data_IF_361175483855
#
_entry.id   IF_361175483855
#
_cell.length_a   1.000
_cell.length_b   1.000
_cell.length_c   1.000
_cell.angle_alpha   90.00
_cell.angle_beta   90.00
_cell.angle_gamma   90.00
#
_symmetry.space_group_name_H-M   'P 1'
#
loop_
_entity.id
_entity.type
_entity.pdbx_description
1 polymer ?
#
# COMPACT_ATOMS: atom_id res chain seq x y z
N UNK A 1 -0.51 -12.73 56.79
CA UNK A 1 -0.56 -12.62 55.25
C UNK A 1 -0.36 -13.76 55.07
N UNK A 2 -0.66 -14.72 54.44
CA UNK A 2 -0.24 -16.26 53.93
C UNK A 2 0.78 -15.79 52.47
N UNK A 3 2.23 -16.77 53.49
CA UNK A 3 3.19 -16.95 51.97
C UNK A 3 2.95 -17.41 50.43
N UNK A 4 2.99 -16.54 49.62
CA UNK A 4 3.11 -16.50 48.22
C UNK A 4 3.38 -17.61 47.67
N UNK A 5 4.34 -18.37 48.37
CA UNK A 5 4.88 -20.25 47.81
C UNK A 5 3.60 -21.16 47.96
N UNK A 6 3.08 -20.73 49.45
CA UNK A 6 1.90 -21.49 50.11
C UNK A 6 0.51 -21.41 49.58
N UNK A 7 0.07 -19.81 48.95
CA UNK A 7 -0.83 -20.00 47.96
C UNK A 7 -0.68 -20.36 46.52
N UNK A 8 0.55 -20.82 45.68
CA UNK A 8 0.62 -21.02 44.49
C UNK A 8 0.15 -22.93 44.63
N UNK A 9 0.97 -23.27 46.14
CA UNK A 9 0.41 -25.20 46.14
C UNK A 9 -0.78 -25.28 46.20
N UNK A 10 -1.12 -24.09 46.65
CA UNK A 10 -3.22 -24.50 46.69
C UNK A 10 -3.92 -24.54 45.31
N UNK A 11 -3.61 -23.64 44.59
CA UNK A 11 -4.16 -23.98 43.09
C UNK A 11 -3.05 -23.55 41.93
N UNK A 12 -2.23 -24.82 41.97
CA UNK A 12 -1.54 -25.78 41.65
C UNK A 12 -2.90 -26.55 40.06
N UNK A 13 -2.33 -27.13 39.18
CA UNK A 13 -3.14 -28.07 38.37
C UNK A 13 -3.88 -29.20 39.37
N UNK A 14 -5.16 -29.57 38.88
CA UNK A 14 -5.91 -30.39 39.23
C UNK A 14 -5.71 -30.43 40.99
N UNK A 15 -5.63 -28.96 41.24
CA UNK A 15 -6.32 -29.03 42.50
C UNK A 15 -7.41 -27.80 42.65
N UNK A 16 -8.20 -28.20 43.53
CA UNK A 16 -9.62 -27.00 43.97
C UNK A 16 -8.94 -27.11 45.71
N UNK A 17 -8.90 -25.47 45.97
CA UNK A 17 -8.69 -24.96 47.08
C UNK A 17 -9.93 -24.87 47.63
N UNK A 18 -9.89 -25.89 49.27
CA UNK A 18 -11.07 -25.03 50.15
C UNK A 18 -11.07 -23.98 50.24
N UNK A 19 -12.97 -23.57 50.86
CA UNK A 19 -13.06 -22.90 51.60
C UNK A 19 -12.05 -21.77 52.29
N UNK A 20 -11.67 -22.16 53.20
CA UNK A 20 -10.48 -21.59 54.07
C UNK A 20 -9.42 -21.03 53.28
N UNK A 21 -8.93 -21.88 52.65
CA UNK A 21 -7.70 -21.71 51.17
C UNK A 21 -8.13 -20.75 50.66
N UNK A 22 -9.18 -20.31 50.13
CA UNK A 22 -9.58 -19.14 49.08
C UNK A 22 -9.82 -18.27 49.73
N UNK A 23 -10.40 -17.88 51.42
CA UNK A 23 -10.51 -16.63 51.76
C UNK A 23 -9.44 -16.19 52.53
N UNK A 24 -8.25 -17.51 53.16
CA UNK A 24 -6.67 -17.15 53.34
C UNK A 24 -5.96 -16.13 52.27
N UNK A 25 -6.60 -16.98 50.94
CA UNK A 25 -5.59 -16.08 49.51
C UNK A 25 -6.12 -14.70 49.37
N UNK A 26 -7.77 -14.37 49.82
CA UNK A 26 -8.16 -13.03 49.41
C UNK A 26 -7.65 -11.77 50.49
N UNK A 27 -7.63 -12.52 51.75
CA UNK A 27 -7.46 -12.08 53.52
C UNK A 27 -5.57 -11.42 53.24
N UNK A 28 -5.06 -12.04 51.88
CA UNK A 28 -3.26 -12.24 51.40
C UNK A 28 -3.21 -10.75 50.78
N UNK A 29 -4.56 -10.03 50.46
CA UNK A 29 -3.94 -9.21 49.59
C UNK A 29 -5.06 -7.81 50.21
N UNK A 30 -4.71 -6.62 50.21
CA UNK A 30 -5.23 -5.00 50.87
C UNK A 30 -6.40 -5.19 49.62
N UNK A 31 -7.65 -4.48 50.19
CA UNK A 31 -8.96 -4.26 49.66
C UNK A 31 -8.89 -3.12 49.00
N UNK A 32 -9.87 -2.60 47.84
CA UNK A 32 -9.67 -0.96 47.71
C UNK A 32 -10.33 -0.07 48.65
N UNK A 33 -10.70 -0.77 49.32
CA UNK A 33 -11.79 0.04 50.80
C UNK A 33 -11.39 0.03 52.48
N UNK A 34 -9.97 -0.97 52.06
CA UNK A 34 -9.71 -0.36 53.06
C UNK A 34 -7.89 0.54 53.11
N UNK A 35 -7.92 1.06 54.04
CA UNK A 35 -6.62 2.01 54.37
C UNK A 35 -5.18 1.11 54.88
N UNK A 36 -4.19 1.65 53.64
CA UNK A 36 -2.82 0.90 54.27
C UNK A 36 -2.49 1.62 55.25
N UNK A 37 -2.08 0.90 56.03
CA UNK A 37 -0.98 2.08 57.69
C UNK A 37 0.18 1.96 57.03
N UNK A 38 0.35 3.01 57.36
CA UNK A 38 1.77 3.95 57.04
C UNK A 38 2.88 3.04 57.08
N UNK A 39 2.88 2.16 58.60
CA UNK A 39 3.92 1.25 58.73
C UNK A 39 4.40 -0.13 57.67
N UNK A 40 3.08 -0.08 56.78
CA UNK A 40 3.47 -1.17 56.22
C UNK A 40 3.96 -0.89 54.93
N UNK A 41 4.34 0.41 54.48
CA UNK A 41 4.84 1.03 53.25
C UNK A 41 6.43 1.17 53.47
N UNK A 42 7.40 0.53 53.10
CA UNK A 42 8.57 0.27 53.10
C UNK A 42 9.46 1.21 52.69
N UNK A 43 10.30 1.51 53.41
CA UNK A 43 10.85 3.23 53.05
C UNK A 43 10.62 4.67 53.27
N UNK A 44 9.26 4.48 53.69
CA UNK A 44 8.44 5.94 54.17
C UNK A 44 9.12 6.61 55.20
N UNK A 45 9.38 5.74 56.48
CA UNK A 45 10.29 6.02 57.40
C UNK A 45 11.46 7.13 57.05
N UNK A 46 12.02 6.50 56.19
CA UNK A 46 14.00 6.94 55.63
C UNK A 46 13.21 8.04 54.39
N UNK A 47 12.02 8.53 54.25
CA UNK A 47 11.66 9.40 53.68
C UNK A 47 11.38 10.70 54.07
N UNK A 48 10.65 10.56 55.45
CA UNK A 48 10.58 11.35 56.16
C UNK A 48 11.48 11.98 57.24
N UNK A 49 12.44 11.14 56.84
CA UNK A 49 13.78 11.25 57.73
C UNK A 49 14.56 12.68 57.68
N UNK A 50 14.52 13.16 56.00
CA UNK A 50 14.82 13.57 55.24
C UNK A 50 14.66 14.99 55.27
N UNK A 51 13.58 15.41 55.79
CA UNK A 51 12.47 16.48 56.00
C UNK A 51 12.39 17.01 57.38
N UNK A 52 12.52 18.15 57.23
CA UNK A 52 12.48 19.02 58.37
C UNK A 52 10.63 19.15 59.03
N UNK A 53 10.57 19.01 60.31
CA UNK A 53 9.11 19.01 60.44
C UNK A 53 8.58 20.54 60.47
N UNK A 54 7.42 20.58 60.65
CA UNK A 54 6.47 21.86 60.95
C UNK A 54 7.17 22.76 61.91
N UNK A 55 7.86 22.04 63.13
CA UNK A 55 7.80 22.92 64.25
C UNK A 55 9.16 23.06 64.00
N UNK A 56 10.03 22.19 63.45
CA UNK A 56 11.40 22.97 63.19
C UNK A 56 11.86 24.12 62.24
N UNK A 57 10.85 23.97 60.97
CA UNK A 57 10.85 25.28 60.25
C UNK A 57 10.28 26.11 60.50
N UNK A 58 8.99 26.05 61.62
CA UNK A 58 8.68 27.18 62.38
C UNK A 58 10.14 27.92 63.44
N UNK A 59 10.65 27.19 63.92
CA UNK A 59 11.70 27.71 65.12
C UNK A 59 12.44 28.30 64.12
N UNK A 60 12.98 27.58 62.56
CA UNK A 60 13.94 28.57 61.99
C UNK A 60 13.51 29.92 61.28
N UNK A 61 12.34 29.48 60.82
CA UNK A 61 11.50 30.93 60.52
C UNK A 61 11.54 32.10 61.30
N UNK A 62 11.08 31.79 62.85
CA UNK A 62 11.10 32.80 63.94
C UNK A 62 12.66 32.70 64.76
N UNK A 63 13.45 32.43 64.35
CA UNK A 63 14.68 32.48 64.94
C UNK A 63 15.42 33.88 64.13
N UNK A 64 15.39 34.78 64.58
CA UNK A 64 16.14 35.93 64.38
C UNK A 64 17.42 35.76 64.63
N UNK A 65 18.26 35.24 64.47
CA UNK A 65 19.90 34.42 64.41
C UNK A 65 19.98 33.56 63.86
N UNK A 66 19.29 32.93 63.23
CA UNK A 66 19.22 31.52 62.51
C UNK A 66 20.39 31.63 61.33
N UNK A 67 20.67 32.63 60.47
CA UNK A 67 21.42 33.14 60.09
C UNK A 67 22.36 34.20 60.21
N UNK A 68 22.74 34.97 61.70
CA UNK A 68 23.56 35.95 61.89
C UNK A 68 24.85 35.57 61.47
N UNK A 69 25.58 34.60 61.29
CA UNK A 69 27.06 34.38 61.20
C UNK A 69 27.07 34.96 59.39
N UNK A 70 25.81 34.21 58.81
CA UNK A 70 26.28 34.87 57.17
C UNK A 70 25.78 36.44 56.94
N UNK A 71 25.52 36.54 57.39
CA UNK A 71 24.60 38.20 57.94
C UNK A 71 26.47 39.42 58.11
N UNK A 72 26.43 39.07 59.29
CA UNK A 72 28.26 39.78 59.74
C UNK A 72 28.96 39.28 59.10
N UNK A 73 29.59 38.90 57.67
CA UNK A 73 29.97 38.60 56.71
C UNK A 73 29.21 39.50 55.69
N UNK A 74 28.51 39.50 55.99
CA UNK A 74 27.88 40.56 54.69
C UNK A 74 28.95 42.12 54.81
N UNK A 75 29.20 42.65 53.16
CA UNK A 75 29.62 44.08 53.40
C UNK A 75 28.41 45.19 53.57
N UNK A 76 28.52 46.19 54.23
CA UNK A 76 27.39 46.74 54.21
C UNK A 76 27.76 48.13 53.11
N UNK A 77 26.01 48.55 52.87
CA UNK A 77 26.21 49.07 51.66
C UNK A 77 26.59 51.22 52.26
N UNK A 78 27.48 52.10 52.14
CA UNK A 78 27.86 52.84 51.80
C UNK A 78 27.28 53.94 51.17
N UNK A 79 26.24 55.13 50.97
CA UNK A 79 25.70 56.16 50.33
C UNK A 79 26.71 56.67 49.48
N UNK A 80 26.44 57.07 47.75
CA UNK A 80 27.20 57.02 47.25
C UNK A 80 28.77 56.01 46.96
N UNK A 81 28.80 54.94 47.26
CA UNK A 81 29.81 53.69 46.48
C UNK A 81 28.82 52.51 46.20
N UNK A 82 29.77 52.21 45.39
CA UNK A 82 29.31 50.60 45.29
C UNK A 82 30.37 49.74 46.34
N UNK A 83 29.89 48.40 46.82
CA UNK A 83 30.43 47.54 48.00
C UNK A 83 32.12 48.20 48.30
N UNK A 84 32.36 48.46 49.90
CA UNK A 84 33.67 48.46 50.06
C UNK A 84 34.55 47.62 50.33
N UNK A 85 34.23 46.42 49.80
CA UNK A 85 35.33 45.80 50.03
C UNK A 85 35.99 45.34 48.74
N UNK A 86 37.00 46.62 48.23
CA UNK A 86 37.68 46.43 46.94
C UNK A 86 38.41 45.06 46.79
N UNK A 87 38.08 44.20 46.10
CA UNK A 87 38.66 42.96 45.93
C UNK A 87 39.65 42.55 44.61
N UNK A 88 40.05 43.99 43.99
CA UNK A 88 41.13 44.26 42.97
C UNK A 88 42.29 44.87 44.02
N UNK A 89 43.10 43.99 43.85
CA UNK A 89 45.21 44.27 44.13
C UNK A 89 45.26 45.49 43.41
N UNK A 90 46.29 46.95 43.85
CA UNK A 90 46.10 47.86 43.10
C UNK A 90 46.93 47.42 41.36
N UNK A 91 47.30 46.57 41.76
CA UNK A 91 47.76 46.17 40.30
C UNK A 91 46.63 45.68 39.15
N UNK A 92 45.54 45.16 39.31
CA UNK A 92 44.19 44.96 38.42
C UNK A 92 43.67 46.23 38.13
N UNK A 93 43.55 46.98 39.35
CA UNK A 93 42.88 48.53 38.99
C UNK A 93 43.73 49.20 38.32
N UNK A 94 45.22 49.41 38.16
CA UNK A 94 45.83 49.82 36.77
C UNK A 94 45.83 48.79 35.86
N UNK A 95 45.76 48.03 35.39
CA UNK A 95 45.67 46.96 34.23
C UNK A 95 44.47 47.45 33.99
N UNK A 96 43.31 47.39 34.72
CA UNK A 96 41.99 47.84 34.09
C UNK A 96 41.89 49.20 33.59
N UNK A 97 42.22 50.02 34.08
CA UNK A 97 42.33 51.54 33.89
C UNK A 97 43.38 51.84 32.52
N UNK A 98 44.82 51.14 32.58
CA UNK A 98 45.28 51.02 31.10
C UNK A 98 44.53 50.00 30.13
N UNK A 99 43.42 49.34 30.26
CA UNK A 99 42.83 48.63 29.31
C UNK A 99 41.97 49.92 28.13
N UNK A 100 42.50 49.93 27.16
CA UNK A 100 42.29 51.07 26.01
C UNK A 100 41.57 50.04 24.96
N UNK A 101 40.08 50.63 24.47
CA UNK A 101 39.47 49.79 23.52
C UNK A 101 40.42 48.90 22.75
N UNK A 102 40.70 47.91 22.61
CA UNK A 102 40.96 46.75 21.91
C UNK A 102 40.44 46.94 20.43
N UNK A 103 40.89 47.76 19.24
CA UNK A 103 40.75 47.26 17.70
C UNK A 103 40.05 45.82 17.31
N UNK A 104 38.83 45.53 17.88
CA UNK A 104 38.71 43.78 17.63
C UNK A 104 38.38 43.75 16.09
N UNK A 105 38.73 44.44 15.04
CA UNK A 105 38.17 44.69 13.90
C UNK A 105 39.12 43.43 13.28
N UNK A 106 40.38 43.30 14.10
CA UNK A 106 40.96 42.04 13.08
C UNK A 106 40.86 40.67 13.42
N UNK A 107 40.10 40.23 14.37
CA UNK A 107 39.61 39.12 15.01
C UNK A 107 38.41 38.52 14.21
N UNK A 108 37.63 39.50 13.64
CA UNK A 108 36.59 39.27 12.25
C UNK A 108 37.12 39.57 10.93
N UNK A 109 37.53 38.50 10.41
CA UNK A 109 37.95 39.34 8.66
C UNK A 109 36.86 39.90 8.42
N UNK A 110 36.12 41.36 8.52
CA UNK A 110 35.19 41.49 6.92
C UNK A 110 35.21 41.44 6.04
N UNK A 111 36.42 41.13 5.06
CA UNK A 111 36.97 41.48 4.36
C UNK A 111 36.50 42.44 3.42
N UNK A 112 36.30 43.07 2.85
CA UNK A 112 35.82 44.35 2.10
C UNK A 112 34.48 45.21 3.04
N UNK A 113 33.67 44.83 3.78
CA UNK A 113 32.87 45.32 4.11
C UNK A 113 33.08 46.25 5.40
N UNK A 114 32.52 47.50 5.29
CA UNK A 114 32.72 48.67 6.14
C UNK A 114 31.50 48.94 6.79
N UNK A 115 30.36 48.29 6.68
CA UNK A 115 29.10 48.65 7.92
C UNK A 115 29.08 48.00 9.15
N UNK A 116 28.15 48.76 9.75
CA UNK A 116 27.90 47.76 10.85
C UNK A 116 27.43 46.66 11.04
N UNK A 117 27.49 45.70 12.51
CA UNK A 117 26.87 44.08 12.53
C UNK A 117 25.10 44.29 12.10
N UNK A 118 24.51 45.52 12.95
CA UNK A 118 23.17 45.76 11.90
C UNK A 118 22.50 45.49 10.30
N UNK A 119 24.05 46.62 9.47
CA UNK A 119 24.12 46.61 8.43
C UNK A 119 24.19 45.25 7.70
N UNK A 120 25.05 44.17 8.40
CA UNK A 120 25.21 43.02 7.88
C UNK A 120 23.96 41.76 8.27
N UNK A 121 23.33 42.24 9.20
CA UNK A 121 22.23 41.15 9.50
C UNK A 121 21.34 41.69 8.50
N UNK A 122 20.85 42.91 8.02
CA UNK A 122 20.08 43.52 6.80
C UNK A 122 20.17 43.22 6.09
N UNK A 123 21.45 43.12 5.13
CA UNK A 123 21.99 42.71 3.91
C UNK A 123 22.37 41.16 4.33
N UNK A 124 22.03 40.38 4.90
CA UNK A 124 21.93 38.68 5.18
C UNK A 124 20.16 38.28 4.91
N UNK A 125 19.45 39.66 5.60
CA UNK A 125 18.14 39.59 5.92
C UNK A 125 17.60 39.61 4.25
N UNK A 126 18.28 40.31 3.35
CA UNK A 126 17.59 40.99 2.18
C UNK A 126 17.81 40.00 0.94
N UNK A 127 19.44 39.40 1.08
CA UNK A 127 20.01 38.22 0.12
C UNK A 127 19.15 36.75 0.51
N UNK A 128 18.42 36.73 1.55
CA UNK A 128 17.51 35.58 1.58
C UNK A 128 16.29 36.00 1.05
N UNK A 129 15.84 35.34 -0.04
CA UNK A 129 14.58 35.78 -0.60
C UNK A 129 13.90 34.42 -0.18
N UNK A 130 13.07 34.87 0.71
CA UNK A 130 11.93 33.95 1.53
C UNK A 130 11.20 33.54 0.79
N UNK A 131 11.19 33.83 -0.81
CA UNK A 131 10.06 32.90 -1.94
C UNK A 131 10.97 32.29 -2.83
N UNK A 132 12.32 32.35 -2.44
CA UNK A 132 13.31 31.10 -3.21
C UNK A 132 12.42 29.95 -3.72
N UNK A 133 12.22 28.85 -4.58
CA UNK A 133 11.60 28.11 -5.15
C UNK A 133 12.76 27.26 -5.69
N UNK A 134 13.52 25.76 -4.87
CA UNK A 134 13.99 25.00 -5.86
C UNK A 134 13.24 23.80 -7.03
N UNK A 135 13.67 24.21 -8.68
CA UNK A 135 12.83 22.94 -9.26
C UNK A 135 13.53 21.32 -8.38
N UNK A 136 12.67 20.82 -8.53
CA UNK A 136 13.12 19.46 -8.08
C UNK A 136 14.43 18.99 -8.67
N UNK A 137 14.96 19.50 -9.98
CA UNK A 137 15.69 19.02 -11.28
C UNK A 137 17.61 19.34 -10.46
N UNK A 138 16.86 20.75 -9.75
CA UNK A 138 18.58 21.42 -9.32
C UNK A 138 18.85 20.76 -7.93
N UNK A 139 18.44 19.76 -6.93
CA UNK A 139 18.72 19.18 -5.81
C UNK A 139 19.51 18.36 -6.54
N UNK A 140 20.95 18.28 -5.62
CA UNK A 140 21.76 17.71 -5.70
C UNK A 140 21.86 16.79 -4.30
N UNK A 141 22.03 15.12 -4.51
CA UNK A 141 21.81 14.58 -3.10
C UNK A 141 20.58 14.16 -2.39
N UNK A 142 19.51 14.47 -4.25
CA UNK A 142 17.96 14.17 -3.69
C UNK A 142 17.89 12.57 -3.09
N UNK A 143 16.73 12.34 -2.27
CA UNK A 143 16.50 10.85 -1.84
C UNK A 143 15.70 10.06 -3.20
N UNK A 144 16.11 8.98 -3.34
CA UNK A 144 15.71 8.10 -4.86
C UNK A 144 14.24 7.39 -4.16
N UNK A 145 13.55 7.57 -2.64
CA UNK A 145 12.79 7.33 -2.21
C UNK A 145 11.06 7.61 -2.52
N UNK A 146 10.89 8.37 -3.43
CA UNK A 146 9.29 8.25 -4.19
C UNK A 146 9.64 7.23 -5.27
N UNK A 147 9.40 6.74 -5.14
CA UNK A 147 8.39 5.37 -6.08
C UNK A 147 8.74 6.36 -7.45
N UNK A 148 9.75 6.12 -8.04
CA UNK A 148 9.97 6.77 -9.21
C UNK A 148 8.87 6.64 -10.42
N UNK A 149 7.89 7.48 -10.19
CA UNK A 149 6.64 7.75 -10.65
C UNK A 149 6.99 7.95 -11.91
N UNK A 150 8.14 8.78 -12.79
CA UNK A 150 8.56 8.36 -13.82
C UNK A 150 8.77 7.19 -14.59
N UNK A 151 9.32 6.18 -13.19
CA UNK A 151 9.91 5.26 -14.26
C UNK A 151 8.64 4.02 -14.34
N UNK A 152 8.01 4.10 -14.03
CA UNK A 152 6.20 3.02 -13.61
C UNK A 152 5.95 3.13 -15.13
N UNK A 153 5.53 4.27 -16.17
CA UNK A 153 5.03 4.32 -17.18
C UNK A 153 6.42 4.84 -18.44
N UNK A 154 7.32 5.80 -17.83
CA UNK A 154 8.43 5.84 -18.69
C UNK A 154 9.60 4.76 -19.66
N UNK A 155 8.93 4.51 -20.68
CA UNK A 155 9.80 3.82 -21.38
C UNK A 155 11.40 4.45 -21.68
N UNK A 156 12.37 4.15 -21.82
CA UNK A 156 13.31 4.01 -22.02
C UNK A 156 13.80 3.54 -23.39
N UNK A 157 13.44 3.17 -24.44
CA UNK A 157 13.38 2.44 -25.88
C UNK A 157 14.82 1.85 -25.84
N UNK A 158 15.38 2.50 -25.37
CA UNK A 158 17.52 1.33 -25.28
C UNK A 158 17.51 0.98 -24.11
N UNK A 159 16.68 0.82 -22.69
CA UNK A 159 17.12 1.07 -21.18
C UNK A 159 16.36 0.24 -20.42
N UNK A 160 14.50 0.54 -21.01
CA UNK A 160 13.80 0.07 -20.30
C UNK A 160 13.30 -1.80 -20.06
N UNK A 161 12.51 -2.42 -19.77
CA UNK A 161 12.54 -3.47 -19.34
C UNK A 161 11.66 -3.99 -20.62
N UNK A 162 12.73 -5.17 -20.92
CA UNK A 162 12.20 -6.15 -21.99
C UNK A 162 12.37 -7.55 -21.70
N UNK A 163 10.94 -8.06 -22.27
CA UNK A 163 11.34 -9.23 -23.04
C UNK A 163 10.46 -9.98 -23.69
N UNK A 164 11.01 -11.32 -24.36
CA UNK A 164 10.87 -12.07 -25.23
C UNK A 164 9.47 -12.70 -24.88
N UNK A 165 8.68 -12.95 -25.84
CA UNK A 165 6.98 -13.44 -25.65
C UNK A 165 7.20 -14.85 -25.53
N UNK A 166 7.98 -15.48 -25.84
CA UNK A 166 8.81 -16.74 -25.44
C UNK A 166 8.82 -17.45 -23.93
N UNK A 167 9.27 -16.17 -23.23
CA UNK A 167 9.75 -16.09 -21.90
C UNK A 167 8.31 -15.39 -21.18
N UNK A 168 7.08 -15.16 -21.42
CA UNK A 168 6.44 -14.17 -20.55
C UNK A 168 6.04 -15.28 -19.52
N UNK A 169 6.12 -16.99 -20.16
CA UNK A 169 5.07 -17.83 -19.32
C UNK A 169 6.48 -18.45 -18.62
N UNK A 170 7.85 -17.96 -18.46
CA UNK A 170 8.49 -18.17 -17.38
C UNK A 170 8.39 -17.49 -16.13
N UNK A 171 8.31 -18.16 -15.07
CA UNK A 171 7.92 -17.60 -13.97
C UNK A 171 9.53 -16.47 -13.53
N UNK A 172 8.49 -15.27 -13.47
CA UNK A 172 9.90 -14.04 -13.17
C UNK A 172 9.50 -13.33 -11.88
N UNK A 173 9.78 -12.79 -10.74
CA UNK A 173 9.39 -11.92 -9.31
C UNK A 173 9.89 -10.92 -10.32
N UNK A 174 8.83 -10.46 -11.49
CA UNK A 174 9.05 -8.93 -11.68
C UNK A 174 8.87 -7.81 -11.11
N UNK A 175 9.42 -6.47 -10.89
CA UNK A 175 9.31 -5.20 -10.28
C UNK A 175 8.13 -4.98 -11.01
N UNK A 176 7.34 -3.73 -9.83
CA UNK A 176 6.23 -3.10 -10.80
C UNK A 176 6.80 -2.07 -12.15
N UNK A 177 6.37 -1.94 -12.87
CA UNK A 177 6.60 -1.10 -14.25
C UNK A 177 6.12 -1.76 -15.18
N UNK A 178 6.19 -1.40 -16.23
CA UNK A 178 6.07 -1.10 -17.93
C UNK A 178 7.26 -2.03 -18.63
N UNK A 179 6.56 -3.03 -19.07
CA UNK A 179 7.60 -3.72 -20.39
C UNK A 179 7.32 -3.83 -21.46
N UNK A 180 8.39 -4.15 -22.63
CA UNK A 180 8.32 -3.98 -23.73
C UNK A 180 8.41 -5.41 -24.30
N UNK A 181 7.54 -5.96 -25.19
CA UNK A 181 7.09 -7.71 -25.43
C UNK A 181 7.80 -7.70 -26.90
N UNK A 182 8.67 -8.50 -27.04
CA UNK A 182 8.75 -8.59 -28.60
C UNK A 182 8.43 -10.12 -29.17
N UNK A 183 7.76 -10.40 -30.02
CA UNK A 183 7.49 -11.82 -30.89
C UNK A 183 8.30 -12.11 -32.27
N UNK A 184 8.88 -13.27 -31.65
CA UNK A 184 9.61 -13.66 -32.85
C UNK A 184 10.38 -12.65 -33.64
N UNK A 185 10.42 -12.08 -34.76
CA UNK A 185 11.61 -11.15 -35.89
C UNK A 185 10.95 -10.25 -35.83
N UNK A 186 9.73 -9.64 -34.63
CA UNK A 186 8.92 -8.25 -35.06
C UNK A 186 9.38 -7.08 -33.99
N UNK A 187 8.74 -5.71 -34.54
CA UNK A 187 9.52 -5.17 -33.55
C UNK A 187 8.78 -5.25 -31.82
N UNK A 188 9.35 -4.55 -31.08
CA UNK A 188 9.03 -4.48 -29.71
C UNK A 188 7.58 -3.82 -29.60
N UNK A 189 7.32 -4.09 -29.60
CA UNK A 189 5.91 -4.32 -30.21
C UNK A 189 4.12 -4.10 -28.67
N UNK A 190 4.82 -5.38 -28.00
CA UNK A 190 3.72 -5.35 -27.23
C UNK A 190 3.74 -4.96 -25.76
N UNK A 191 3.20 -4.71 -25.08
CA UNK A 191 2.98 -3.97 -23.67
C UNK A 191 2.58 -5.04 -22.65
N UNK A 192 3.80 -5.17 -21.63
CA UNK A 192 3.26 -5.63 -20.51
C UNK A 192 3.17 -4.49 -18.98
N UNK A 193 2.23 -4.77 -18.56
CA UNK A 193 2.02 -3.77 -17.37
C UNK A 193 2.23 -5.02 -16.10
N UNK A 194 3.22 -4.83 -15.25
CA UNK A 194 3.10 -5.20 -13.83
C UNK A 194 3.00 -4.31 -12.49
N UNK A 195 1.74 -4.80 -11.65
CA UNK A 195 1.50 -4.25 -10.58
C UNK A 195 1.95 -5.68 -9.67
N UNK A 196 3.26 -5.16 -8.83
CA UNK A 196 3.57 -6.38 -7.92
C UNK A 196 3.61 -5.72 -6.83
N UNK A 197 3.07 -6.71 -5.49
CA UNK A 197 2.52 -6.31 -4.41
C UNK A 197 3.75 -7.26 -3.26
N UNK A 198 4.24 -6.66 -2.50
CA UNK A 198 5.18 -7.23 -1.54
C UNK A 198 4.22 -7.94 -0.42
N UNK A 199 4.55 -9.22 0.27
CA UNK A 199 3.92 -9.86 1.36
C UNK A 199 2.65 -10.28 0.60
N UNK A 200 1.84 -10.66 -0.22
CA UNK A 200 0.22 -11.21 -0.11
C UNK A 200 0.68 -12.50 -1.17
N UNK A 201 -0.26 -13.25 -0.82
CA UNK A 201 -0.19 -14.36 -2.04
C UNK A 201 -1.05 -13.88 -3.07
N UNK A 202 -1.93 -12.79 -3.67
CA UNK A 202 -1.78 -12.69 -4.78
C UNK A 202 -0.91 -11.26 -4.90
N UNK A 203 -0.08 -12.09 -5.66
CA UNK A 203 1.73 -10.93 -5.27
C UNK A 203 2.24 -10.11 -6.81
N UNK A 204 0.98 -10.06 -7.89
CA UNK A 204 1.26 -9.72 -8.91
C UNK A 204 -0.10 -9.19 -9.73
N UNK A 205 -0.59 -7.72 -10.26
CA UNK A 205 -1.24 -8.38 -11.54
C UNK A 205 -0.64 -7.57 -12.16
N UNK A 206 -0.73 -9.24 -13.63
CA UNK A 206 -0.14 -8.05 -14.85
C UNK A 206 -1.08 -8.05 -15.80
N UNK A 207 -1.02 -7.01 -16.68
CA UNK A 207 -2.03 -6.90 -18.12
C UNK A 207 -0.70 -6.51 -18.98
N UNK A 208 -0.98 -7.07 -20.21
CA UNK A 208 -0.78 -7.96 -21.54
C UNK A 208 -1.87 -7.39 -22.36
N UNK A 209 -0.82 -6.71 -23.25
CA UNK A 209 -1.51 -6.06 -24.86
C UNK A 209 -0.04 -6.69 -25.40
N UNK A 210 -0.60 -8.16 -26.58
CA UNK A 210 0.35 -8.75 -27.08
C UNK A 210 1.34 -8.09 -28.26
N UNK A 211 0.34 -7.29 -28.98
CA UNK A 211 0.97 -6.56 -30.10
C UNK A 211 0.40 -4.98 -30.17
N UNK A 212 1.21 -4.44 -30.99
CA UNK A 212 0.64 -2.82 -31.51
C UNK A 212 -0.98 -2.86 -32.90
N UNK A 213 -0.96 -4.26 -32.92
CA UNK A 213 -1.94 -4.33 -34.33
C UNK A 213 -3.11 -4.30 -33.69
N UNK A 214 -3.80 -3.38 -34.98
CA UNK A 214 -5.33 -3.65 -34.23
C UNK A 214 -6.24 -4.73 -34.05
N UNK A 215 -6.92 -5.22 -33.10
CA UNK A 215 -7.74 -6.32 -33.16
C UNK A 215 -7.13 -6.99 -31.70
N UNK A 216 -5.95 -6.70 -31.50
CA UNK A 216 -5.02 -7.23 -29.91
C UNK A 216 -5.95 -7.18 -28.67
N UNK A 217 -6.56 -8.36 -28.43
CA UNK A 217 -7.30 -8.56 -26.95
C UNK A 217 -6.17 -8.29 -25.65
N UNK A 218 -6.83 -7.41 -24.79
CA UNK A 218 -6.26 -7.08 -23.47
C UNK A 218 -6.28 -8.61 -22.70
N UNK A 219 -5.21 -8.89 -22.03
CA UNK A 219 -5.02 -9.99 -21.29
C UNK A 219 -4.62 -9.83 -19.65
N UNK A 220 -4.93 -10.83 -18.74
CA UNK A 220 -4.91 -10.82 -17.38
C UNK A 220 -4.46 -11.53 -17.07
N UNK A 221 -3.48 -11.87 -16.22
CA UNK A 221 -2.94 -13.20 -15.34
C UNK A 221 -2.34 -12.28 -13.65
N UNK A 222 -2.17 -13.05 -12.97
CA UNK A 222 -1.62 -12.79 -11.59
C UNK A 222 -0.60 -13.70 -10.97
N UNK A 223 0.25 -13.03 -10.50
CA UNK A 223 1.29 -14.49 -9.70
C UNK A 223 0.96 -14.57 -8.49
N UNK A 224 1.50 -16.04 -8.01
CA UNK A 224 0.70 -16.12 -6.61
C UNK A 224 2.56 -16.45 -5.38
N UNK A 225 2.07 -15.94 -4.41
CA UNK A 225 3.12 -15.42 -3.21
C UNK A 225 4.54 -15.30 -4.01
N UNK A 226 4.25 -14.25 -4.99
CA UNK A 226 5.65 -13.88 -5.59
C UNK A 226 6.83 -15.16 -6.34
N UNK A 227 6.41 -16.54 -6.53
CA UNK A 227 7.06 -17.64 -6.92
C UNK A 227 6.65 -18.62 -7.74
N UNK A 228 5.01 -18.11 -8.31
CA UNK A 228 4.54 -18.97 -9.75
C UNK A 228 3.20 -18.08 -10.34
N UNK A 229 2.88 -18.01 -11.38
CA UNK A 229 1.79 -17.51 -12.24
C UNK A 229 0.89 -18.18 -11.44
N UNK A 230 -0.62 -17.59 -11.64
CA UNK A 230 -1.40 -18.74 -11.72
C UNK A 230 -2.43 -18.75 -13.19
N UNK A 231 -1.78 -19.70 -13.98
CA UNK A 231 -1.62 -19.91 -14.84
C UNK A 231 -1.05 -19.23 -16.26
N UNK A 232 -1.77 -19.19 -17.09
CA UNK A 232 -1.33 -18.30 -18.73
C UNK A 232 -1.86 -17.25 -18.62
N UNK A 233 -1.79 -16.03 -19.00
CA UNK A 233 -2.95 -15.35 -19.53
C UNK A 233 -3.99 -15.39 -19.80
N UNK A 234 -4.84 -14.71 -19.52
CA UNK A 234 -6.37 -14.80 -20.21
C UNK A 234 -6.54 -13.94 -21.00
N UNK A 235 -7.61 -13.85 -22.32
CA UNK A 235 -7.80 -12.65 -22.65
C UNK A 235 -9.15 -12.29 -21.85
N UNK A 236 -9.41 -11.05 -22.38
CA UNK A 236 -10.72 -10.38 -21.52
C UNK A 236 -11.72 -10.31 -22.56
N UNK A 237 -12.72 -10.45 -22.14
CA UNK A 237 -13.80 -10.27 -23.52
C UNK A 237 -14.36 -8.63 -23.78
N UNK A 238 -14.39 -8.59 -24.74
CA UNK A 238 -15.15 -7.17 -25.43
C UNK A 238 -16.43 -6.60 -25.43
N UNK A 239 -16.78 -5.67 -25.19
CA UNK A 239 -18.20 -5.55 -25.12
C UNK A 239 -18.86 -6.27 -26.04
N UNK A 240 -18.74 -6.27 -26.98
CA UNK A 240 -19.46 -6.84 -28.14
C UNK A 240 -19.44 -8.28 -27.97
N UNK A 241 -18.26 -8.66 -27.45
CA UNK A 241 -18.42 -10.43 -26.81
C UNK A 241 -19.12 -10.95 -25.97
N UNK A 242 -20.00 -10.01 -25.43
CA UNK A 242 -21.26 -10.23 -23.80
C UNK A 242 -22.12 -9.84 -24.74
N UNK A 243 -22.36 -8.81 -25.43
CA UNK A 243 -24.01 -8.19 -26.21
C UNK A 243 -24.06 -8.85 -27.48
N UNK A 244 -23.49 -10.00 -27.37
CA UNK A 244 -23.58 -10.20 -29.58
C UNK A 244 -25.40 -10.32 -29.73
N UNK A 245 -25.62 -9.48 -30.64
CA UNK A 245 -27.23 -9.80 -31.36
C UNK A 245 -27.15 -11.09 -32.22
N UNK A 246 -28.11 -11.65 -32.44
CA UNK A 246 -28.11 -12.72 -33.86
C UNK A 246 -27.54 -12.56 -34.78
N UNK A 247 -26.99 -13.82 -35.12
CA UNK A 247 -26.46 -13.73 -36.47
C UNK A 247 -27.79 -13.77 -37.85
N UNK A 248 -27.81 -12.68 -39.02
CA UNK A 248 -28.54 -13.17 -40.25
C UNK A 248 -27.99 -13.93 -40.75
N UNK A 249 -28.51 -14.87 -41.50
CA UNK A 249 -27.85 -16.43 -42.38
C UNK A 249 -28.75 -15.86 -43.50
N UNK A 250 -28.75 -15.98 -44.91
CA UNK A 250 -29.88 -16.11 -46.25
C UNK A 250 -29.61 -16.87 -47.79
N UNK A 251 -27.82 -17.16 -47.31
CA UNK A 251 -27.56 -17.91 -48.32
C UNK A 251 -26.16 -19.29 -47.93
N UNK A 252 -25.92 -19.94 -48.85
CA UNK A 252 -25.48 -20.91 -48.29
C UNK A 252 -23.78 -20.63 -47.52
N UNK A 253 -23.71 -21.20 -46.73
CA UNK A 253 -22.93 -20.78 -45.14
C UNK A 253 -22.33 -21.76 -44.57
N UNK A 254 -21.01 -21.48 -44.04
CA UNK A 254 -20.76 -22.65 -43.19
C UNK A 254 -20.24 -21.07 -41.88
N UNK A 255 -21.14 -22.07 -40.94
CA UNK A 255 -21.21 -21.25 -39.42
C UNK A 255 -19.64 -21.50 -38.84
N UNK A 256 -18.96 -20.47 -38.34
CA UNK A 256 -17.70 -20.71 -37.53
C UNK A 256 -17.80 -21.15 -35.98
N UNK A 257 -16.75 -20.92 -35.71
CA UNK A 257 -16.84 -21.19 -33.97
C UNK A 257 -17.32 -20.00 -33.21
N UNK A 258 -17.17 -18.76 -33.60
CA UNK A 258 -18.00 -17.60 -33.13
C UNK A 258 -19.30 -17.56 -33.24
N UNK A 259 -20.21 -18.28 -34.16
CA UNK A 259 -21.50 -18.24 -33.88
C UNK A 259 -21.95 -19.29 -32.99
N UNK A 260 -21.54 -19.88 -32.22
CA UNK A 260 -21.67 -20.93 -30.86
C UNK A 260 -21.88 -20.18 -30.09
N UNK A 261 -23.28 -20.91 -29.39
CA UNK A 261 -23.77 -20.76 -28.65
C UNK A 261 -24.96 -19.08 -28.94
N UNK A 262 -25.56 -18.84 -30.04
CA UNK A 262 -25.81 -18.08 -30.55
C UNK A 262 -27.03 -18.11 -31.28
N UNK A 263 -28.23 -17.54 -31.64
CA UNK A 263 -29.47 -17.52 -32.30
C UNK A 263 -28.99 -17.06 -33.80
N UNK A 264 -29.35 -17.78 -34.43
CA UNK A 264 -29.60 -17.51 -35.90
C UNK A 264 -30.53 -17.20 -36.70
N UNK A 265 -30.61 -16.39 -37.13
CA UNK A 265 -31.99 -15.94 -37.90
C UNK A 265 -32.04 -15.69 -39.47
N UNK A 266 -32.61 -17.26 -40.28
CA UNK A 266 -32.60 -18.00 -41.57
C UNK A 266 -33.64 -16.66 -41.93
N UNK A 267 -33.15 -16.21 -43.40
CA UNK A 267 -33.80 -15.49 -43.57
C UNK A 267 -34.31 -15.95 -45.46
N UNK A 268 -33.65 -16.96 -45.90
CA UNK A 268 -34.37 -17.47 -47.20
C UNK A 268 -33.72 -18.99 -47.04
N UNK A 269 -34.24 -19.51 -47.48
CA UNK A 269 -33.69 -21.08 -48.00
C UNK A 269 -32.56 -21.13 -48.39
N UNK A 270 -31.64 -22.02 -47.50
CA UNK A 270 -30.32 -22.28 -48.20
C UNK A 270 -29.48 -23.47 -47.33
N UNK A 271 -28.50 -23.82 -47.50
CA UNK A 271 -27.51 -25.02 -46.84
C UNK A 271 -26.70 -24.74 -45.70
N UNK A 272 -26.44 -24.51 -44.45
CA UNK A 272 -26.02 -24.45 -42.98
C UNK A 272 -24.99 -25.32 -43.18
N UNK A 273 -23.65 -25.35 -43.07
CA UNK A 273 -22.56 -26.08 -42.55
C UNK A 273 -22.67 -25.81 -41.22
N UNK A 274 -22.12 -26.87 -40.28
CA UNK A 274 -21.66 -26.43 -38.99
C UNK A 274 -20.55 -27.83 -38.35
N UNK A 275 -19.97 -28.09 -39.43
CA UNK A 275 -18.28 -28.88 -39.25
C UNK A 275 -17.57 -28.04 -38.16
N UNK A 276 -17.96 -26.26 -38.30
CA UNK A 276 -16.82 -25.95 -37.15
C UNK A 276 -17.48 -25.74 -35.72
N UNK A 277 -18.80 -26.11 -36.02
CA UNK A 277 -18.99 -25.72 -34.38
C UNK A 277 -18.41 -26.81 -33.62
N UNK A 278 -17.83 -26.14 -32.47
CA UNK A 278 -16.98 -27.46 -31.37
C UNK A 278 -17.61 -28.36 -30.21
N UNK A 279 -17.15 -29.19 -30.18
CA UNK A 279 -17.80 -30.22 -29.08
C UNK A 279 -18.16 -29.33 -27.82
N UNK A 280 -19.07 -29.45 -27.53
CA UNK A 280 -20.14 -29.15 -26.10
C UNK A 280 -20.46 -27.42 -26.22
N UNK A 281 -20.62 -27.47 -27.85
CA UNK A 281 -20.99 -26.30 -28.78
C UNK A 281 -22.34 -26.56 -29.29
N UNK A 282 -23.43 -25.25 -29.48
CA UNK A 282 -25.05 -25.41 -29.81
C UNK A 282 -25.08 -24.31 -30.54
N UNK A 283 -26.01 -24.54 -31.81
CA UNK A 283 -26.42 -22.97 -32.28
C UNK A 283 -28.16 -23.31 -32.11
N UNK A 284 -28.61 -21.96 -32.06
CA UNK A 284 -30.02 -22.36 -31.94
C UNK A 284 -30.04 -21.20 -33.05
N UNK A 285 -31.87 -21.70 -34.26
CA UNK A 285 -32.23 -21.34 -35.43
C UNK A 285 -33.70 -20.68 -35.43
N UNK A 286 -33.97 -19.69 -35.44
CA UNK A 286 -35.24 -19.04 -36.39
C UNK A 286 -35.37 -19.29 -37.34
N UNK A 287 -36.14 -19.87 -38.12
CA UNK A 287 -36.64 -19.46 -39.84
C UNK A 287 -37.40 -17.99 -39.62
N UNK A 288 -37.24 -17.05 -40.49
CA UNK A 288 -37.83 -15.94 -40.57
C UNK A 288 -38.59 -15.19 -41.74
N UNK A 289 -38.73 -16.66 -42.08
CA UNK A 289 -39.56 -16.85 -44.11
C UNK A 289 -40.80 -17.76 -43.83
N UNK A 290 -41.34 -18.14 -45.00
CA UNK A 290 -42.56 -18.73 -44.77
C UNK A 290 -41.71 -19.90 -45.82
N UNK A 291 -41.89 -20.11 -46.92
CA UNK A 291 -41.92 -21.30 -47.92
C UNK A 291 -40.59 -21.48 -48.17
N UNK A 292 -40.00 -22.57 -48.20
CA UNK A 292 -38.65 -23.27 -49.25
C UNK A 292 -38.22 -23.77 -47.86
N UNK A 293 -36.65 -24.54 -47.74
CA UNK A 293 -36.37 -25.69 -46.92
C UNK A 293 -34.75 -25.07 -46.78
N UNK A 294 -34.75 -24.94 -45.17
CA UNK A 294 -33.10 -24.88 -45.04
C UNK A 294 -32.52 -26.26 -44.81
N UNK A 295 -31.28 -26.65 -45.50
CA UNK A 295 -30.75 -27.88 -45.10
C UNK A 295 -29.47 -27.32 -44.48
N UNK A 296 -29.63 -28.50 -43.32
CA UNK A 296 -28.47 -28.79 -42.27
C UNK A 296 -27.79 -29.50 -42.66
N UNK A 297 -26.36 -28.74 -42.33
CA UNK A 297 -24.78 -30.29 -42.73
C UNK A 297 -24.16 -29.92 -41.85
N UNK A 298 -23.26 -31.34 -41.31
CA UNK A 298 -22.31 -31.66 -40.20
C UNK A 298 -21.10 -32.20 -41.03
N UNK A 299 -20.56 -31.85 -41.59
CA UNK A 299 -19.15 -33.04 -42.41
C UNK A 299 -18.57 -33.50 -41.33
N UNK A 300 -17.98 -34.56 -41.13
CA UNK A 300 -17.33 -35.45 -40.49
C UNK A 300 -18.03 -36.02 -39.15
N UNK A 301 -19.15 -35.48 -38.79
CA UNK A 301 -19.79 -35.75 -37.75
C UNK A 301 -21.31 -36.81 -38.44
N UNK A 302 -21.33 -37.48 -37.16
CA UNK A 302 -22.52 -38.50 -37.22
C UNK A 302 -24.04 -37.56 -36.90
N UNK A 303 -24.74 -37.29 -37.89
CA UNK A 303 -26.01 -36.66 -37.52
C UNK A 303 -26.96 -37.46 -37.09
N UNK A 304 -28.34 -36.67 -35.86
CA UNK A 304 -28.80 -37.60 -35.06
C UNK A 304 -30.02 -36.39 -35.31
N UNK A 305 -31.58 -36.82 -35.66
CA UNK A 305 -32.27 -36.20 -35.76
C UNK A 305 -33.20 -36.54 -34.47
N UNK A 306 -33.83 -35.58 -33.40
CA UNK A 306 -34.70 -35.92 -32.32
C UNK A 306 -35.99 -35.24 -32.52
N UNK A 307 -35.68 -34.78 -33.19
CA UNK A 307 -37.22 -34.38 -33.77
C UNK A 307 -37.96 -34.11 -35.45
N UNK A 308 -38.46 -33.26 -35.90
CA UNK A 308 -38.35 -33.36 -37.57
C UNK A 308 -37.34 -33.36 -38.08
N UNK A 309 -37.06 -33.95 -39.43
CA UNK A 309 -35.91 -34.82 -40.60
C UNK A 309 -35.52 -33.26 -41.36
N UNK A 310 -36.79 -32.45 -41.54
CA UNK A 310 -36.43 -31.61 -42.65
C UNK A 310 -36.79 -30.02 -41.85
N UNK A 311 -36.05 -29.12 -42.04
CA UNK A 311 -36.56 -27.78 -41.78
C UNK A 311 -37.13 -27.14 -42.62
N UNK A 312 -38.45 -26.69 -42.62
CA UNK A 312 -39.28 -26.52 -44.49
C UNK A 312 -40.68 -25.71 -43.55
N UNK A 313 -41.04 -25.86 -42.15
CA UNK A 313 -42.24 -25.22 -41.43
C UNK A 313 -42.12 -23.22 -41.87
N UNK A 314 -43.34 -22.92 -41.63
CA UNK A 314 -43.30 -21.61 -41.83
C UNK A 314 -42.07 -20.44 -41.20
N UNK A 315 -42.42 -19.33 -41.32
CA UNK A 315 -41.97 -18.47 -40.36
C UNK A 315 -42.39 -18.64 -39.37
N UNK A 316 -41.16 -18.45 -38.17
CA UNK A 316 -41.39 -19.09 -36.78
C UNK A 316 -40.78 -20.52 -36.62
N UNK A 317 -40.93 -21.11 -37.18
CA UNK A 317 -40.19 -22.24 -36.73
C UNK A 317 -38.74 -22.56 -36.03
N UNK A 318 -38.72 -23.56 -35.64
CA UNK A 318 -36.97 -23.35 -35.07
C UNK A 318 -36.27 -24.70 -35.22
N UNK A 319 -35.02 -24.86 -34.90
CA UNK A 319 -33.79 -25.80 -34.67
C UNK A 319 -32.89 -25.37 -33.81
N UNK A 320 -32.42 -26.65 -33.08
CA UNK A 320 -31.45 -26.24 -32.49
C UNK A 320 -30.36 -27.88 -32.67
N UNK A 321 -29.26 -26.79 -32.78
CA UNK A 321 -27.84 -27.99 -33.07
C UNK A 321 -27.12 -27.74 -32.07
N UNK A 322 -26.61 -29.11 -31.73
CA UNK A 322 -25.62 -29.35 -30.36
C UNK A 322 -24.55 -30.40 -31.48
N UNK A 323 -23.56 -30.00 -30.71
CA UNK A 323 -22.34 -30.97 -31.03
C UNK A 323 -21.60 -31.82 -29.87
N UNK A 324 -21.54 -32.90 -29.47
CA UNK A 324 -20.94 -33.70 -28.41
C UNK A 324 -19.85 -34.20 -28.85
N UNK A 325 -18.50 -34.93 -28.74
CA UNK A 325 -18.23 -35.26 -29.30
C UNK A 325 -17.76 -35.27 -30.73
N UNK A 326 -17.76 -36.45 -31.39
CA UNK A 326 -18.46 -37.00 -32.99
C UNK A 326 -19.24 -36.81 -33.54
N UNK A 327 -20.60 -36.72 -32.76
CA UNK A 327 -22.09 -36.20 -32.84
C UNK A 327 -22.80 -34.71 -32.82
N UNK A 328 -23.64 -34.70 -34.10
CA UNK A 328 -24.41 -33.98 -34.48
C UNK A 328 -25.85 -33.76 -34.38
N UNK A 329 -26.08 -33.63 -32.73
CA UNK A 329 -28.10 -33.37 -32.56
C UNK A 329 -28.90 -32.55 -33.13
N UNK A 330 -29.61 -32.74 -34.52
CA UNK A 330 -30.25 -31.59 -34.81
C UNK A 330 -32.16 -32.10 -34.07
N UNK A 331 -32.19 -31.22 -33.66
CA UNK A 331 -33.59 -30.83 -32.95
C UNK A 331 -34.56 -29.57 -33.71
N UNK A 332 -35.76 -30.05 -34.79
CA UNK A 332 -36.24 -29.11 -35.54
C UNK A 332 -37.58 -29.46 -35.11
N UNK A 333 -38.15 -28.13 -35.36
CA UNK A 333 -39.79 -27.80 -34.51
C UNK A 333 -40.58 -26.75 -35.97
N UNK A 334 -41.23 -27.45 -36.79
CA UNK A 334 -41.66 -27.25 -37.36
C UNK A 334 -43.52 -26.53 -37.40
N UNK A 335 -43.53 -25.21 -37.52
CA UNK A 335 -44.87 -24.79 -37.11
C UNK A 335 -45.47 -24.37 -38.46
#
# INVERSE_FOLDING_TARGET
>A
MTAIETLKQWFSNLKKPTQEQFWAWLDSFWHKSEKIPMESVEGLDKLVEGTASAEQLSNHLNDTQAHKVLFDKKVDKVEGKELSSNDFTNEYKEKLEGLHQVDISGLLPKGDYTGTAQDLKKQIDDKADKKHKHSWGDIEGKPNTFIDTQNFFEEKKQEGFKIEASKLNDFVNRPSGSYVVKYGNDDWGGLLLVFRRSGSSASSLEILISHYIYGTRLSVRHSIDGVRYAGFFKQLAWYDDVIRAGVRVGENTTLSVDHQNQVVFVANACSIELNQIQNMGSVSFRKVFDDGTVTFTCTGKNIIYTGDTTFNGKKGSTAVISIFENDCYIDIRNI
#
